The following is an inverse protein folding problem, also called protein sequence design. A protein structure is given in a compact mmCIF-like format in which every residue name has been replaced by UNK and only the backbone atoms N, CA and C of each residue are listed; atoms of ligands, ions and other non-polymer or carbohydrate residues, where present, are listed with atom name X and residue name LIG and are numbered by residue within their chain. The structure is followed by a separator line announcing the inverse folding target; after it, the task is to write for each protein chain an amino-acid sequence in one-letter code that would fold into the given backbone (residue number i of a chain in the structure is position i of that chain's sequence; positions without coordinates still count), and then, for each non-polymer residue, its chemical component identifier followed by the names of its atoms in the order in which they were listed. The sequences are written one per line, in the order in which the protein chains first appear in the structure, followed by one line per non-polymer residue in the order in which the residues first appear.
data_IF_460357830796
#
_entry.id   IF_460357830796
#
_cell.length_a   1.000
_cell.length_b   1.000
_cell.length_c   1.000
_cell.angle_alpha   90.00
_cell.angle_beta   90.00
_cell.angle_gamma   90.00
#
_symmetry.space_group_name_H-M   'P 1'
#
loop_
_entity.id
_entity.type
_entity.pdbx_description
1 polymer ?
#
# COMPACT_ATOMS: atom_id res chain seq x y z
N UNK A 1 7.69 16.35 13.85
CA UNK A 1 8.41 16.58 12.22
C UNK A 1 7.33 17.20 11.91
N UNK A 2 7.54 18.27 11.29
CA UNK A 2 6.44 19.04 10.11
C UNK A 2 6.60 18.57 9.11
N UNK A 3 6.02 18.28 8.26
CA UNK A 3 6.36 17.58 6.35
C UNK A 3 5.46 18.71 5.50
N UNK A 4 4.23 19.69 6.42
CA UNK A 4 3.64 20.60 5.40
C UNK A 4 2.47 19.63 5.08
N UNK A 5 2.19 18.43 5.56
CA UNK A 5 1.07 17.25 5.07
C UNK A 5 0.54 16.95 3.73
N UNK A 6 -0.13 16.38 3.30
CA UNK A 6 -0.52 15.46 1.99
C UNK A 6 0.58 14.48 1.97
N UNK A 7 1.56 13.68 3.00
CA UNK A 7 2.49 12.95 2.78
C UNK A 7 1.33 11.66 2.28
N UNK A 8 0.42 10.92 2.13
CA UNK A 8 -0.04 10.17 1.63
C UNK A 8 0.05 10.14 -0.05
N UNK A 9 -0.78 11.41 -0.03
CA UNK A 9 -0.38 11.68 -1.81
C UNK A 9 1.38 11.81 -2.11
N UNK A 10 2.15 12.47 -1.66
CA UNK A 10 2.92 12.20 -1.90
C UNK A 10 3.66 10.96 -1.89
N UNK A 11 3.67 10.28 -0.78
CA UNK A 11 4.33 9.04 -0.96
C UNK A 11 3.61 7.97 -2.18
N UNK A 12 2.20 7.77 -2.83
CA UNK A 12 1.24 7.30 -3.69
C UNK A 12 2.55 8.31 -5.01
N UNK A 13 2.64 9.27 -4.74
CA UNK A 13 3.69 9.44 -6.27
C UNK A 13 4.97 9.50 -6.48
N UNK A 14 5.93 8.98 -5.41
CA UNK A 14 6.68 7.93 -5.44
C UNK A 14 6.51 6.73 -5.86
N UNK A 15 5.33 6.42 -5.49
CA UNK A 15 4.81 4.56 -6.08
C UNK A 15 4.43 4.96 -7.38
N UNK A 16 3.56 5.68 -7.69
CA UNK A 16 3.46 5.47 -8.93
C UNK A 16 4.65 5.98 -10.01
N UNK A 17 5.25 6.73 -9.44
CA UNK A 17 6.81 7.31 -10.08
C UNK A 17 7.57 5.87 -10.28
N UNK A 18 8.07 5.09 -9.46
CA UNK A 18 8.86 3.45 -9.66
C UNK A 18 8.04 3.01 -10.70
N UNK A 19 6.69 2.75 -10.40
CA UNK A 19 5.80 1.53 -11.44
C UNK A 19 5.43 1.97 -12.86
N UNK A 20 5.49 3.27 -12.95
CA UNK A 20 5.71 3.73 -14.72
C UNK A 20 6.90 4.10 -15.46
N UNK A 21 7.78 4.52 -14.88
CA UNK A 21 9.46 4.41 -14.73
C UNK A 21 10.40 3.36 -15.26
N UNK A 22 9.99 2.25 -14.57
CA UNK A 22 10.85 0.99 -14.13
C UNK A 22 9.68 -0.45 -15.27
N UNK A 23 10.63 -1.01 -15.25
CA UNK A 23 9.95 -2.63 -15.47
C UNK A 23 9.29 -3.08 -15.10
N UNK A 24 8.19 -2.82 -13.96
CA UNK A 24 7.27 -3.46 -13.24
C UNK A 24 5.99 -3.52 -13.33
N UNK A 25 5.70 -4.38 -12.92
CA UNK A 25 3.99 -4.73 -13.35
C UNK A 25 2.76 -3.92 -12.19
N UNK A 26 1.81 -3.85 -13.17
CA UNK A 26 0.62 -3.11 -12.53
C UNK A 26 -0.55 -4.23 -11.97
N UNK A 27 -0.62 -4.34 -10.67
CA UNK A 27 -1.11 -5.57 -9.97
C UNK A 27 -2.31 -5.73 -9.24
N UNK A 28 -2.99 -4.05 -9.96
CA UNK A 28 -3.89 -3.99 -8.61
C UNK A 28 -5.14 -3.18 -9.37
N UNK A 29 -6.33 -4.50 -9.09
CA UNK A 29 -7.79 -3.95 -9.40
C UNK A 29 -8.41 -3.18 -9.07
N UNK A 30 -9.20 -2.24 -9.74
CA UNK A 30 -10.18 -1.29 -9.41
C UNK A 30 -11.72 -2.09 -9.28
N UNK A 31 -11.92 -2.18 -8.48
CA UNK A 31 -13.94 -2.88 -8.53
C UNK A 31 -14.75 -1.59 -8.88
N UNK A 32 -15.39 -1.64 -10.24
CA UNK A 32 -16.36 -0.46 -10.94
C UNK A 32 -17.95 -0.65 -9.91
N UNK A 33 -18.09 -2.49 -10.41
CA UNK A 33 -19.49 -3.03 -9.57
C UNK A 33 -19.10 -4.12 -8.82
N UNK A 34 -20.12 -5.28 -8.51
CA UNK A 34 -19.66 -6.31 -7.58
C UNK A 34 -18.39 -7.24 -8.61
N UNK A 35 -18.65 -7.07 -9.80
CA UNK A 35 -18.23 -8.31 -10.54
C UNK A 35 -17.56 -7.20 -11.78
N UNK A 36 -17.92 -6.09 -11.84
CA UNK A 36 -16.59 -5.98 -12.94
C UNK A 36 -15.38 -5.08 -12.49
N UNK A 37 -14.35 -5.40 -12.82
CA UNK A 37 -12.95 -4.67 -12.51
C UNK A 37 -12.46 -4.02 -13.53
N UNK A 38 -11.43 -3.15 -13.26
CA UNK A 38 -10.51 -2.54 -14.34
C UNK A 38 -8.76 -2.38 -13.70
N UNK A 39 -7.86 -2.67 -14.23
CA UNK A 39 -6.88 -2.64 -13.74
C UNK A 39 -5.88 -1.20 -13.79
N UNK A 40 -5.77 -0.51 -13.30
CA UNK A 40 -5.46 1.00 -12.21
C UNK A 40 -4.25 1.37 -13.35
N UNK A 41 -3.64 0.20 -13.86
CA UNK A 41 -2.66 0.78 -15.14
C UNK A 41 -1.34 1.10 -14.27
N UNK A 42 -1.42 1.11 -12.97
CA UNK A 42 0.04 2.41 -12.01
C UNK A 42 0.01 1.35 -10.92
N UNK A 43 -0.15 0.37 -10.60
CA UNK A 43 -0.46 -0.16 -9.69
C UNK A 43 -0.90 0.16 -8.15
N UNK A 44 -1.80 1.72 -8.54
CA UNK A 44 -1.87 2.34 -6.99
C UNK A 44 -3.57 1.37 -6.82
N UNK A 45 -4.33 1.56 -5.80
CA UNK A 45 -3.32 2.77 -4.41
C UNK A 45 -2.92 1.94 -3.68
N UNK A 46 -1.57 2.86 -3.19
CA UNK A 46 -0.45 2.09 -2.43
C UNK A 46 -1.70 2.21 -0.64
N UNK A 47 -1.18 0.41 0.00
CA UNK A 47 -1.21 0.98 1.61
C UNK A 47 -0.33 1.92 2.18
N UNK A 48 -0.92 2.84 2.69
CA UNK A 48 -0.24 3.96 3.40
C UNK A 48 -1.22 4.17 5.05
N UNK A 49 -0.08 3.90 6.15
CA UNK A 49 -0.76 3.52 7.49
C UNK A 49 0.62 4.51 7.92
N UNK A 50 0.16 5.65 8.28
CA UNK A 50 1.17 6.87 9.23
C UNK A 50 0.21 6.81 10.51
N UNK A 51 1.99 6.77 11.06
CA UNK A 51 1.56 6.94 12.73
C UNK A 51 1.95 7.89 13.85
N UNK A 52 1.12 8.20 14.38
CA UNK A 52 1.56 9.88 15.47
C UNK A 52 2.79 8.62 16.28
N UNK A 53 4.05 9.15 16.80
CA UNK A 53 4.91 9.25 17.60
C UNK A 53 5.73 10.30 17.90
N UNK A 54 6.30 9.98 19.36
CA UNK A 54 7.02 10.91 19.53
C UNK A 54 8.62 11.21 18.83
N UNK A 55 9.00 12.55 19.42
CA UNK A 55 10.21 12.66 18.59
C UNK A 55 10.07 13.36 17.42
N UNK A 56 11.23 13.68 16.75
CA UNK A 56 11.46 14.69 15.18
C UNK A 56 12.04 13.65 14.37
N UNK A 57 12.10 12.55 14.21
CA UNK A 57 12.38 11.82 13.11
C UNK A 57 11.15 11.18 12.42
N UNK A 58 10.96 10.97 11.49
CA UNK A 58 9.81 10.32 10.50
C UNK A 58 10.33 9.27 10.09
N UNK A 59 9.69 8.14 10.50
CA UNK A 59 10.37 6.44 10.65
C UNK A 59 10.05 6.05 8.76
N UNK A 60 9.92 4.73 8.24
CA UNK A 60 9.21 4.16 7.53
C UNK A 60 9.76 2.81 7.15
N UNK A 61 8.57 2.02 6.92
CA UNK A 61 8.92 0.94 6.35
C UNK A 61 8.23 0.56 5.34
N UNK A 62 9.46 0.16 3.74
CA UNK A 62 8.52 0.13 2.53
C UNK A 62 8.69 -1.45 2.62
N UNK A 63 7.00 -2.02 2.09
CA UNK A 63 7.05 -3.28 1.69
C UNK A 63 6.52 -3.54 0.28
N UNK A 64 7.22 -4.30 -0.37
CA UNK A 64 6.43 -4.70 -1.97
C UNK A 64 5.81 -6.01 -1.73
N UNK A 65 4.83 -6.38 -1.10
CA UNK A 65 4.22 -7.93 -0.74
C UNK A 65 3.46 -8.42 -1.92
N UNK A 66 3.92 -9.29 -2.45
CA UNK A 66 3.40 -10.33 -3.43
C UNK A 66 2.04 -11.18 -2.61
N UNK A 67 0.80 -10.81 -3.86
CA UNK A 67 -0.29 -11.27 -3.67
C UNK A 67 0.21 -12.80 -3.18
N UNK A 68 0.75 -13.98 -3.48
CA UNK A 68 0.66 -15.27 -3.02
C UNK A 68 1.43 -15.30 -1.62
N UNK A 69 2.21 -14.39 -1.09
CA UNK A 69 2.43 -14.31 0.31
C UNK A 69 1.70 -13.57 1.26
N UNK A 70 1.07 -12.93 0.87
CA UNK A 70 -0.42 -11.92 1.33
C UNK A 70 -1.41 -13.06 1.64
N UNK A 71 -1.68 -13.91 0.47
CA UNK A 71 -2.65 -14.92 1.18
C UNK A 71 -2.50 -15.98 1.78
N UNK A 72 -1.20 -16.32 2.45
CA UNK A 72 -0.68 -16.90 3.77
C UNK A 72 -0.79 -16.45 4.98
N UNK A 73 -1.66 -14.93 4.96
CA UNK A 73 -1.51 -14.87 6.36
C UNK A 73 -3.09 -15.53 7.16
N UNK A 74 -3.05 -16.21 8.29
CA UNK A 74 -4.52 -16.74 8.53
C UNK A 74 -4.52 -16.13 9.97
N UNK A 75 -5.70 -15.90 10.19
CA UNK A 75 -6.41 -15.76 11.56
C UNK A 75 -7.05 -16.83 12.16
N UNK A 76 -6.73 -17.12 13.03
CA UNK A 76 -7.09 -18.24 14.38
C UNK A 76 -7.61 -17.66 15.12
N UNK A 77 -8.47 -17.63 15.04
CA UNK A 77 -9.66 -17.61 16.92
C UNK A 77 -10.00 -18.69 17.51
N UNK A 78 -8.80 -19.48 18.49
CA UNK A 78 -8.64 -20.14 19.51
C UNK A 78 -9.75 -19.69 21.17
N UNK A 79 -10.62 -21.22 20.78
CA UNK A 79 -11.07 -20.86 22.27
C UNK A 79 -10.18 -21.02 23.70
N UNK A 80 -10.58 -20.30 24.53
CA UNK A 80 -9.66 -20.43 25.64
C UNK A 80 -10.20 -22.26 26.57
N UNK A 81 -9.10 -23.01 26.91
CA UNK A 81 -9.24 -23.89 27.73
C UNK A 81 -9.88 -23.69 28.69
#
# INVERSE_FOLDING_TARGET
MWTGGGDEAATAQGVYNTYIRDNLRYSQNAPLDMYKEVNTGTNLPAQIDLYATDGDEYKFLCIAKGGGSANKTYLYQKPKR
#
